data_IF_311075192487
#
_entry.id   IF_311075192487
#
_cell.length_a   1.000
_cell.length_b   1.000
_cell.length_c   1.000
_cell.angle_alpha   90.00
_cell.angle_beta   90.00
_cell.angle_gamma   90.00
#
_symmetry.space_group_name_H-M   'P 1'
#
loop_
_entity.id
_entity.type
_entity.pdbx_description
1 polymer ?
#
# COMPACT_ATOMS: atom_id res chain seq x y z
N UNK A 1 12.42 -6.80 -11.77
CA UNK A 1 11.84 -6.12 -10.46
C UNK A 1 11.12 -4.81 -10.71
N UNK A 2 9.84 -4.50 -10.11
CA UNK A 2 9.21 -3.44 -10.18
C UNK A 2 9.42 -2.28 -9.47
N UNK A 3 8.77 -1.34 -9.48
CA UNK A 3 8.78 -0.54 -8.18
C UNK A 3 7.16 -0.16 -8.29
N UNK A 4 6.18 -0.29 -7.47
CA UNK A 4 4.64 -0.39 -7.08
C UNK A 4 4.17 0.71 -6.49
N UNK A 5 4.21 1.92 -6.63
CA UNK A 5 3.35 2.84 -5.50
C UNK A 5 1.98 2.81 -5.05
N UNK A 6 1.84 2.53 -4.06
CA UNK A 6 0.39 1.90 -2.86
C UNK A 6 -0.24 3.33 -2.04
N UNK A 7 -1.43 3.45 -3.02
CA UNK A 7 -2.30 4.35 -2.27
C UNK A 7 -3.36 4.11 -1.13
N UNK A 8 -3.14 5.03 -0.74
CA UNK A 8 -4.33 5.35 1.03
C UNK A 8 -5.26 4.37 1.25
N UNK A 9 -5.76 3.81 -0.08
CA UNK A 9 -7.11 3.01 0.06
C UNK A 9 -6.01 1.43 -0.23
N UNK A 10 -4.93 1.08 -0.54
CA UNK A 10 -4.34 -0.27 -0.88
C UNK A 10 -3.36 -0.78 0.99
N UNK A 11 -3.28 0.50 1.47
CA UNK A 11 -2.79 0.59 2.63
C UNK A 11 -3.72 0.22 3.68
N UNK A 12 -4.52 1.04 3.55
CA UNK A 12 -6.05 0.40 4.42
C UNK A 12 -6.63 -0.52 4.08
N UNK A 13 -6.77 -1.30 2.54
CA UNK A 13 -7.47 -2.57 2.78
C UNK A 13 -6.45 -3.63 3.02
N UNK A 14 -5.36 -4.01 3.00
CA UNK A 14 -4.47 -4.51 3.57
C UNK A 14 -4.40 -4.85 4.80
N UNK A 15 -4.35 -3.23 5.68
CA UNK A 15 -4.63 -3.25 7.29
C UNK A 15 -5.66 -3.83 8.08
N UNK A 16 -6.55 -3.06 7.30
CA UNK A 16 -8.08 -3.48 7.23
C UNK A 16 -8.46 -5.17 7.22
N UNK A 17 -8.39 -5.86 6.34
CA UNK A 17 -9.06 -6.69 6.10
C UNK A 17 -7.56 -7.89 5.97
N UNK A 18 -7.22 -8.56 7.29
CA UNK A 18 -6.06 -9.22 7.62
C UNK A 18 -5.75 -10.54 6.97
N UNK A 19 -6.90 -11.50 6.15
CA UNK A 19 -6.35 -11.94 4.91
C UNK A 19 -6.87 -11.78 3.69
N UNK A 20 -6.74 -10.47 3.16
CA UNK A 20 -6.63 -9.46 1.87
C UNK A 20 -5.87 -10.31 0.96
N UNK A 21 -6.40 -10.22 -0.25
CA UNK A 21 -5.16 -10.66 -1.43
C UNK A 21 -3.97 -9.73 -1.55
N UNK A 22 -4.55 -8.13 -1.23
CA UNK A 22 -3.36 -7.27 -1.02
C UNK A 22 -2.27 -7.83 -0.74
N UNK A 23 -2.20 -8.69 -0.01
CA UNK A 23 -1.28 -9.12 0.95
C UNK A 23 0.16 -9.69 0.38
N UNK A 24 -0.35 -10.01 -0.92
CA UNK A 24 0.62 -10.41 -2.01
C UNK A 24 1.57 -9.42 -2.21
N UNK A 25 1.30 -7.96 -2.49
CA UNK A 25 2.19 -7.26 -2.78
C UNK A 25 3.22 -7.16 -2.26
N UNK A 26 3.61 -7.03 -0.35
CA UNK A 26 4.51 -7.35 0.20
C UNK A 26 5.55 -8.27 0.41
N UNK A 27 5.06 -9.09 -0.98
CA UNK A 27 6.21 -10.42 -1.58
C UNK A 27 7.50 -9.82 -2.02
N UNK A 28 8.84 -10.32 -2.11
CA UNK A 28 10.15 -9.86 -2.29
C UNK A 28 10.75 -9.56 -3.12
N UNK A 29 9.37 -9.83 -4.30
CA UNK A 29 10.06 -9.69 -5.32
C UNK A 29 9.94 -8.21 -6.35
N UNK A 30 8.84 -7.10 -5.18
CA UNK A 30 8.87 -5.91 -5.93
C UNK A 30 9.18 -4.93 -4.88
N UNK A 31 9.18 -3.58 -5.20
CA UNK A 31 9.93 -2.25 -4.47
C UNK A 31 8.71 -1.43 -4.31
N UNK A 32 8.27 -1.83 -3.11
CA UNK A 32 7.04 -0.91 -2.51
C UNK A 32 7.31 0.46 -2.37
N UNK A 33 6.62 0.96 -2.75
CA UNK A 33 6.30 2.56 -2.73
C UNK A 33 5.62 3.71 -2.04
N UNK A 34 5.29 4.43 -1.18
CA UNK A 34 3.94 5.29 -0.88
C UNK A 34 4.15 6.77 -0.77
N UNK A 35 3.38 7.80 -0.91
CA UNK A 35 3.89 8.92 0.06
C UNK A 35 3.50 9.10 1.25
N UNK A 36 4.28 10.13 1.86
CA UNK A 36 3.64 10.66 3.60
C UNK A 36 2.42 10.29 3.85
N UNK A 37 2.06 11.30 2.46
CA UNK A 37 0.47 11.79 2.64
C UNK A 37 -0.38 10.31 2.82
N UNK A 38 -0.35 9.67 1.54
CA UNK A 38 -0.91 8.38 1.68
C UNK A 38 -1.03 7.46 2.78
N UNK A 39 0.25 7.41 3.47
CA UNK A 39 0.24 7.07 4.61
C UNK A 39 -0.58 7.54 6.03
N UNK A 40 -0.69 8.62 5.42
CA UNK A 40 -1.46 9.62 6.55
C UNK A 40 -2.99 9.55 6.53
N UNK A 41 -3.73 9.41 5.49
CA UNK A 41 -5.02 8.93 5.03
C UNK A 41 -5.34 7.50 5.22
N UNK A 42 -4.27 6.97 4.92
CA UNK A 42 -4.40 5.64 5.42
C UNK A 42 -4.66 5.21 6.92
N UNK A 43 -3.88 6.11 7.25
CA UNK A 43 -4.28 5.72 8.82
C UNK A 43 -5.72 6.19 9.75
N UNK A 44 -5.64 7.69 8.96
CA UNK A 44 -6.86 8.27 9.74
C UNK A 44 -8.24 7.66 9.48
N UNK A 45 -8.48 6.34 7.95
CA UNK A 45 -9.14 5.71 7.80
C UNK A 45 -9.14 4.47 8.70
N UNK A 46 -8.29 4.35 9.50
CA UNK A 46 -8.31 2.91 10.40
C UNK A 46 -8.83 2.88 12.25
N UNK A 47 -10.29 2.96 12.18
CA UNK A 47 -10.69 3.23 13.78
C UNK A 47 -9.77 2.21 14.77
N UNK A 48 -10.10 0.49 14.55
CA UNK A 48 -9.18 -0.60 14.61
C UNK A 48 -7.77 -0.56 15.46
N UNK A 49 -7.53 -0.40 16.66
CA UNK A 49 -6.42 -0.49 17.18
C UNK A 49 -5.40 -1.19 16.51
N UNK A 50 -6.24 -2.44 16.44
CA UNK A 50 -5.57 -3.72 15.84
C UNK A 50 -4.97 -3.79 14.14
N UNK A 51 -6.48 -2.96 13.69
CA UNK A 51 -5.96 -2.54 12.26
C UNK A 51 -4.56 -1.87 12.01
N UNK A 52 -4.47 -0.69 12.94
CA UNK A 52 -3.48 0.38 13.00
C UNK A 52 -1.93 -0.80 12.99
N UNK A 53 -2.70 -1.41 14.12
CA UNK A 53 -1.27 -2.15 14.41
C UNK A 53 -0.62 -3.05 13.35
N UNK A 54 -1.78 -3.44 12.53
CA UNK A 54 -1.38 -4.58 11.13
C UNK A 54 -1.04 -3.23 10.40
N UNK A 55 -1.15 -2.33 9.39
CA UNK A 55 -0.57 -0.95 8.90
C UNK A 55 0.46 -0.69 9.40
N UNK A 56 1.04 -0.19 10.49
CA UNK A 56 2.45 -0.23 10.99
C UNK A 56 3.69 -1.59 10.72
N UNK A 57 3.01 -2.60 10.52
CA UNK A 57 3.69 -3.62 10.71
C UNK A 57 4.04 -3.85 9.14
N UNK A 58 2.97 -3.78 7.90
CA UNK A 58 3.05 -3.06 6.44
C UNK A 58 4.02 -2.24 6.35
N UNK A 59 3.96 -1.15 6.69
CA UNK A 59 4.50 0.30 6.43
C UNK A 59 6.45 -0.08 6.16
N UNK A 60 7.01 -0.99 7.37
CA UNK A 60 8.26 -1.19 7.45
C UNK A 60 8.99 -2.05 6.84
N UNK A 61 7.64 -2.40 5.44
CA UNK A 61 8.21 -2.89 4.11
C UNK A 61 7.65 -1.96 3.12
N UNK A 62 7.47 -0.86 3.55
CA UNK A 62 7.20 0.49 2.11
C UNK A 62 8.38 1.10 2.37
N UNK A 63 9.09 2.00 0.86
CA UNK A 63 10.11 2.51 1.03
C UNK A 63 8.91 4.37 0.97
N UNK A 64 8.83 4.85 2.46
CA UNK A 64 8.56 6.48 1.92
C UNK A 64 8.96 7.55 0.94
N UNK A 65 8.44 7.47 -0.04
CA UNK A 65 9.04 8.61 -1.00
C UNK A 65 8.54 10.21 -1.05
N UNK A 66 9.39 11.34 -1.28
CA UNK A 66 8.48 12.58 -0.83
C UNK A 66 7.74 13.01 -2.32
N UNK A 67 6.86 13.80 -1.82
CA UNK A 67 6.28 14.53 -3.14
C UNK A 67 7.05 15.35 -4.10
N UNK A 68 6.54 15.05 -5.05
CA UNK A 68 6.99 15.94 -6.17
C UNK A 68 7.66 17.51 -5.60
N UNK A 69 8.15 18.45 -5.82
CA UNK A 69 7.83 19.50 -5.71
C UNK A 69 7.18 20.19 -6.79
N UNK A 70 6.32 21.17 -6.58
CA UNK A 70 4.51 21.35 -7.37
C UNK A 70 5.33 22.10 -8.17
N UNK A 71 5.45 21.15 -9.52
CA UNK A 71 5.87 21.40 -10.93
C UNK A 71 4.42 21.54 -11.09
N UNK A 72 3.97 22.79 -12.40
CA UNK A 72 2.52 22.71 -12.69
C UNK A 72 2.32 21.63 -13.65
N UNK A 73 1.20 20.89 -13.74
CA UNK A 73 0.99 19.76 -14.25
C UNK A 73 0.62 20.00 -15.43
N UNK A 74 0.72 19.15 -16.52
CA UNK A 74 0.56 19.57 -18.04
C UNK A 74 -1.07 19.27 -17.95
N UNK A 75 -1.65 20.01 -18.73
CA UNK A 75 -3.17 20.06 -18.94
C UNK A 75 -3.55 18.62 -19.97
N UNK A 76 -3.78 17.67 -19.11
CA UNK A 76 -4.37 16.15 -19.45
C UNK A 76 -5.65 15.41 -18.69
N UNK A 77 -6.67 16.25 -18.99
CA UNK A 77 -7.76 15.68 -18.24
C UNK A 77 -8.84 14.35 -19.56
N UNK A 78 -8.55 13.35 -18.35
CA UNK A 78 -9.91 12.53 -18.85
C UNK A 78 -9.63 11.06 -18.42
N UNK A 79 -10.74 10.38 -17.42
CA UNK A 79 -11.87 9.07 -18.08
C UNK A 79 -10.62 8.11 -17.02
N UNK A 80 -11.69 6.99 -16.28
CA UNK A 80 -11.45 5.93 -15.64
C UNK A 80 -11.72 4.55 -15.90
N UNK A 81 -11.56 3.16 -15.45
CA UNK A 81 -12.70 1.83 -15.96
C UNK A 81 -11.94 0.96 -14.78
N UNK A 82 -12.39 -0.45 -14.78
CA UNK A 82 -12.69 -1.11 -13.18
C UNK A 82 -12.47 -2.83 -13.57
N UNK A 83 -11.46 -3.41 -12.21
CA UNK A 83 -12.00 -4.55 -12.22
C UNK A 83 -10.61 -5.75 -11.81
N UNK A 84 -10.31 -6.53 -10.93
CA UNK A 84 -9.10 -7.74 -10.87
C UNK A 84 -8.79 -8.59 -9.39
N UNK A 85 -8.56 -9.41 -9.49
CA UNK A 85 -8.31 -10.45 -7.95
C UNK A 85 -7.43 -11.73 -8.34
N UNK A 86 -6.15 -12.27 -7.71
CA UNK A 86 -5.64 -13.69 -7.59
C UNK A 86 -4.46 -13.77 -6.45
N UNK A 87 -4.22 -14.87 -6.08
CA UNK A 87 -3.38 -15.18 -4.88
C UNK A 87 -2.15 -16.56 -4.12
N UNK A 88 -2.52 -16.66 -2.71
CA UNK A 88 -1.46 -17.73 -2.09
C UNK A 88 -0.34 -18.12 -2.37
N UNK A 89 0.80 -18.63 -1.14
CA UNK A 89 1.03 -18.24 0.37
C UNK A 89 2.37 -18.08 0.45
N UNK A 90 2.95 -17.96 1.37
CA UNK A 90 3.27 -19.28 3.03
C UNK A 90 4.38 -18.83 3.73
N UNK A 91 4.70 -19.11 4.61
CA UNK A 91 6.04 -18.88 5.79
C UNK A 91 6.73 -19.85 6.28
N UNK A 92 7.85 -19.82 6.63
CA UNK A 92 9.17 -20.80 7.94
C UNK A 92 9.85 -19.61 8.52
N UNK A 93 10.60 -19.80 9.52
CA UNK A 93 11.64 -20.65 10.18
C UNK A 93 12.16 -20.41 11.94
N UNK A 94 13.29 -21.02 12.04
CA UNK A 94 13.78 -20.69 13.72
C UNK A 94 15.03 -20.10 13.93
N UNK A 95 15.85 -19.82 14.57
CA UNK A 95 15.42 -20.17 16.33
C UNK A 95 15.76 -18.91 17.20
#
# INVERSE_FOLDING_TARGET
MHRVFLDANVLFSAAYQRDSGLRALWRPRETLLTSGYCLAEARLNLSEPDAQTRLTRLVQRVSIVPEPAATSPPDHRRRICTTSIGQAPVKPSTS
#
